data_IF_426079709707
#
_entry.id   IF_426079709707
#
_cell.length_a   1.000
_cell.length_b   1.000
_cell.length_c   1.000
_cell.angle_alpha   90.00
_cell.angle_beta   90.00
_cell.angle_gamma   90.00
#
_symmetry.space_group_name_H-M   'P 1'
#
loop_
_entity.id
_entity.type
_entity.pdbx_description
1 polymer ?
#
# COMPACT_ATOMS: atom_id res chain seq x y z
N UNK A 1 -7.07 13.79 21.68
CA UNK A 1 -6.36 13.43 20.66
C UNK A 1 -7.06 11.87 20.20
N UNK A 2 -7.60 12.06 18.88
CA UNK A 2 -8.64 11.04 18.84
C UNK A 2 -7.25 10.29 18.14
N UNK A 3 -6.65 8.24 18.16
CA UNK A 3 -5.65 8.13 17.28
C UNK A 3 -6.48 7.92 15.68
N UNK A 4 -5.25 7.97 14.76
CA UNK A 4 -5.50 7.98 13.39
C UNK A 4 -5.92 6.91 13.40
N UNK A 5 -6.14 5.73 13.73
CA UNK A 5 -6.59 4.43 13.37
C UNK A 5 -7.49 3.75 15.13
N UNK A 6 -8.24 2.56 14.13
CA UNK A 6 -8.76 1.52 15.70
C UNK A 6 -7.52 0.10 15.31
N UNK A 7 -7.61 -0.92 15.92
CA UNK A 7 -7.48 -2.38 15.78
C UNK A 7 -8.08 -3.15 15.25
N UNK A 8 -7.73 -3.84 14.04
CA UNK A 8 -8.44 -5.19 13.36
C UNK A 8 -8.94 -6.10 14.83
N UNK A 9 -9.37 -7.46 14.58
CA UNK A 9 -9.46 -8.68 15.92
C UNK A 9 -8.00 -9.58 15.28
N UNK A 10 -7.49 -9.17 14.45
CA UNK A 10 -5.97 -9.90 14.56
C UNK A 10 -4.92 -9.30 14.98
N UNK A 11 -4.99 -7.96 15.32
CA UNK A 11 -4.32 -7.06 15.72
C UNK A 11 -3.21 -6.15 14.83
N UNK A 12 -3.63 -6.50 13.53
CA UNK A 12 -2.94 -5.15 11.89
C UNK A 12 -3.95 -4.00 12.99
N UNK A 13 -3.52 -2.65 12.19
CA UNK A 13 -4.23 -1.58 12.58
C UNK A 13 -5.16 -1.07 11.58
N UNK A 14 -6.12 -0.96 11.66
CA UNK A 14 -6.94 -0.13 10.69
C UNK A 14 -7.13 1.45 10.83
N UNK A 15 -6.93 2.19 9.68
CA UNK A 15 -6.66 3.72 9.63
C UNK A 15 -7.81 4.08 9.15
N UNK A 16 -8.38 5.22 9.75
CA UNK A 16 -9.20 5.88 8.87
C UNK A 16 -9.12 6.56 7.78
N UNK A 17 -10.35 6.59 6.86
CA UNK A 17 -10.35 7.28 5.39
C UNK A 17 -9.44 8.30 5.52
N UNK A 18 -8.32 8.45 4.94
CA UNK A 18 -7.27 9.63 4.17
C UNK A 18 -6.26 9.63 5.54
N UNK A 19 -6.89 8.82 6.66
CA UNK A 19 -5.33 9.27 7.79
C UNK A 19 -4.06 7.84 7.11
N UNK A 20 -3.81 6.80 6.45
CA UNK A 20 -3.38 5.95 6.42
C UNK A 20 -1.73 6.64 6.11
N UNK A 21 -0.69 6.38 6.58
CA UNK A 21 0.26 7.21 6.38
C UNK A 21 0.74 6.60 4.81
N UNK A 22 1.61 7.40 4.18
CA UNK A 22 2.34 7.82 2.80
C UNK A 22 3.09 6.65 2.39
N UNK A 23 3.42 6.02 3.39
CA UNK A 23 4.69 4.58 3.20
C UNK A 23 3.50 3.31 3.19
N UNK A 24 2.35 3.45 3.60
CA UNK A 24 1.75 2.23 2.81
C UNK A 24 0.49 2.63 1.93
N UNK A 25 0.48 1.39 1.23
CA UNK A 25 -0.47 1.65 -0.24
C UNK A 25 -1.48 0.59 0.29
N UNK A 26 -2.23 0.92 -0.92
CA UNK A 26 -3.64 -0.47 -1.59
C UNK A 26 -2.55 -1.21 -2.72
N UNK A 27 -3.49 -2.34 -2.78
CA UNK A 27 -2.76 -3.37 -3.67
C UNK A 27 -3.16 -2.29 -5.32
N UNK A 28 -4.27 -1.54 -5.04
CA UNK A 28 -4.37 -1.04 -6.96
C UNK A 28 -3.36 0.17 -6.74
N UNK A 29 -3.12 0.88 -5.48
CA UNK A 29 -2.26 1.86 -6.18
C UNK A 29 -0.87 1.93 -6.05
N UNK A 30 -0.38 0.36 -5.28
CA UNK A 30 0.62 -0.48 -5.72
C UNK A 30 1.05 -0.49 -7.25
N UNK A 31 -0.17 -1.26 -7.88
CA UNK A 31 -0.02 -1.70 -9.45
C UNK A 31 0.27 0.07 -10.42
N UNK A 32 -0.85 0.86 -9.72
CA UNK A 32 -0.79 2.29 -10.63
C UNK A 32 0.64 2.32 -10.10
N UNK A 33 1.42 2.48 -9.77
CA UNK A 33 3.12 2.32 -9.49
C UNK A 33 4.00 1.63 -10.28
N UNK A 34 3.61 0.47 -10.82
CA UNK A 34 4.18 -0.60 -11.22
C UNK A 34 4.89 -1.52 -10.89
N UNK A 35 4.54 -1.48 -9.37
CA UNK A 35 4.72 -2.18 -7.80
C UNK A 35 3.37 -3.74 -7.66
N UNK A 36 4.43 -4.37 -7.02
CA UNK A 36 3.49 -5.84 -6.50
C UNK A 36 3.65 -5.77 -4.76
N UNK A 37 2.75 -6.01 -4.05
CA UNK A 37 3.03 -6.07 -2.88
C UNK A 37 4.20 -7.54 -2.64
N UNK A 38 4.85 -8.45 -1.79
CA UNK A 38 5.66 -9.42 -2.00
C UNK A 38 5.16 -9.89 -0.15
N UNK A 39 4.81 -9.27 0.83
CA UNK A 39 4.24 -9.75 2.16
C UNK A 39 3.16 -9.60 2.13
N UNK A 40 2.61 -10.09 3.46
CA UNK A 40 0.97 -9.67 4.07
C UNK A 40 0.62 -8.34 4.40
N UNK A 41 -0.64 -8.47 4.81
CA UNK A 41 -0.91 -7.00 4.77
C UNK A 41 -0.40 -6.72 6.45
N UNK A 42 0.01 -5.06 6.02
CA UNK A 42 0.64 -4.65 7.01
C UNK A 42 -0.28 -3.84 7.83
N UNK A 43 -1.55 -3.20 7.39
CA UNK A 43 -2.24 -2.55 7.97
C UNK A 43 -3.79 -2.36 7.21
N UNK A 44 -4.73 -1.72 7.59
CA UNK A 44 -6.16 -1.91 6.50
C UNK A 44 -5.97 -0.16 6.88
N UNK A 45 -7.55 0.20 5.81
CA UNK A 45 -8.10 1.25 5.69
C UNK A 45 -9.46 1.03 5.57
N UNK A 46 -9.64 2.15 6.14
CA UNK A 46 -11.49 1.98 5.95
C UNK A 46 -12.07 2.78 5.31
N UNK A 47 -12.91 1.98 3.95
CA UNK A 47 -13.07 2.53 2.82
C UNK A 47 -14.59 2.47 2.88
N UNK A 48 -14.86 2.88 1.47
CA UNK A 48 -16.63 2.73 1.30
C UNK A 48 -16.96 1.34 0.74
N UNK A 49 -16.26 0.88 0.66
CA UNK A 49 -16.66 -0.91 0.29
C UNK A 49 -16.20 -1.64 0.78
N UNK A 50 -15.75 -1.16 2.45
CA UNK A 50 -15.14 -2.38 3.05
C UNK A 50 -13.55 -1.78 3.82
N UNK A 51 -12.78 -2.47 4.54
CA UNK A 51 -11.80 -2.15 4.90
C UNK A 51 -10.71 -3.01 3.78
N UNK A 52 -9.82 -2.53 3.21
CA UNK A 52 -8.96 -2.43 1.74
C UNK A 52 -7.52 -2.64 2.96
N UNK A 53 -6.66 -4.10 2.47
CA UNK A 53 -5.43 -3.93 2.71
C UNK A 53 -4.30 -2.70 2.47
N UNK A 54 -3.34 -2.61 3.20
CA UNK A 54 -2.32 -1.71 3.09
C UNK A 54 -0.90 -2.44 3.39
N UNK A 55 -0.55 -2.42 2.14
CA UNK A 55 1.29 -2.84 2.15
C UNK A 55 2.65 -1.66 2.42
N UNK A 56 3.61 -2.02 2.78
CA UNK A 56 4.58 -1.79 2.55
C UNK A 56 4.96 -1.42 1.11
N UNK A 57 5.59 0.19 0.99
CA UNK A 57 6.33 0.33 -0.60
C UNK A 57 7.26 -0.05 -0.52
N UNK A 58 8.34 -0.48 0.80
CA UNK A 58 9.85 -0.45 0.70
C UNK A 58 9.69 -2.08 0.67
N UNK A 59 8.57 -3.02 0.60
CA UNK A 59 8.60 -4.64 1.03
C UNK A 59 7.91 -5.10 -0.28
N UNK A 60 7.44 -3.74 -1.72
CA UNK A 60 7.42 -4.07 -2.47
C UNK A 60 8.18 -4.37 -4.24
N UNK A 61 7.57 -5.10 -4.96
CA UNK A 61 9.05 -5.23 -6.25
C UNK A 61 8.16 -4.82 -7.08
N UNK A 62 8.68 -4.39 -8.20
CA UNK A 62 8.54 -4.39 -9.55
C UNK A 62 7.39 -5.32 -10.49
N UNK A 63 5.77 -5.40 -10.66
CA UNK A 63 5.12 -5.64 -11.84
C UNK A 63 6.08 -6.33 -12.86
N UNK A 64 6.59 -5.55 -13.46
CA UNK A 64 7.91 -5.90 -14.66
C UNK A 64 9.43 -5.82 -14.00
N UNK A 65 10.00 -7.11 -13.85
CA UNK A 65 10.63 -6.96 -13.34
C UNK A 65 11.96 -5.78 -14.73
N UNK A 66 11.41 -6.18 -16.07
CA UNK A 66 12.30 -5.33 -17.40
C UNK A 66 12.00 -4.26 -17.01
N UNK A 67 11.14 -3.72 -16.10
CA UNK A 67 11.28 -2.04 -16.22
C UNK A 67 11.92 -1.05 -15.77
N UNK A 68 13.22 -2.00 -15.08
CA UNK A 68 14.15 -1.34 -14.34
C UNK A 68 15.34 -1.70 -15.02
N UNK A 69 16.92 -0.86 -15.54
CA UNK A 69 16.61 0.32 -15.32
C UNK A 69 15.28 1.44 -16.17
N UNK A 70 15.00 1.88 -16.32
CA UNK A 70 14.22 2.99 -16.53
C UNK A 70 14.86 2.93 -18.30
N UNK A 71 14.31 2.65 -19.16
CA UNK A 71 14.63 3.69 -21.09
C UNK A 71 15.35 4.49 -20.39
N UNK A 72 16.60 4.92 -20.81
CA UNK A 72 16.89 6.16 -21.39
C UNK A 72 16.10 7.26 -22.12
N UNK A 73 15.44 8.32 -21.39
CA UNK A 73 14.73 9.01 -23.14
C UNK A 73 15.54 8.86 -24.41
N UNK A 74 15.23 8.77 -25.42
CA UNK A 74 16.04 8.91 -26.43
C UNK A 74 16.05 10.35 -26.84
N UNK A 75 16.91 11.16 -27.07
CA UNK A 75 16.97 12.75 -26.87
C UNK A 75 16.18 12.85 -28.81
#
# INVERSE_FOLDING_TARGET
>A
MSVPYDWTPHGLPCYHANQAPGFLRTQSQLEEMGLRPTGGACAYVDSQYGPAALYLITDSTLANPRSWPPTRPSA
#
